data_IF_414955345926
#
_entry.id   IF_414955345926
#
_cell.length_a   1.000
_cell.length_b   1.000
_cell.length_c   1.000
_cell.angle_alpha   90.00
_cell.angle_beta   90.00
_cell.angle_gamma   90.00
#
_symmetry.space_group_name_H-M   'P 1'
#
loop_
_entity.id
_entity.type
_entity.pdbx_description
1 polymer ?
#
# COMPACT_ATOMS: atom_id res chain seq x y z
N UNK A 1 -8.23 -16.51 -8.02
CA UNK A 1 -9.55 -15.93 -8.61
C UNK A 1 -9.65 -14.13 -7.80
N UNK A 2 -9.19 -14.07 -6.50
CA UNK A 2 -9.09 -12.95 -5.60
C UNK A 2 -8.21 -12.03 -6.35
N UNK A 3 -6.86 -12.36 -6.75
CA UNK A 3 -5.47 -11.31 -6.81
C UNK A 3 -6.40 -10.80 -8.14
N UNK A 4 -6.98 -11.46 -9.07
CA UNK A 4 -7.64 -10.52 -10.43
C UNK A 4 -8.81 -9.66 -9.72
N UNK A 5 -9.24 -10.27 -9.14
CA UNK A 5 -10.29 -9.04 -8.30
C UNK A 5 -10.14 -7.41 -7.65
N UNK A 6 -8.76 -7.88 -6.89
CA UNK A 6 -7.76 -7.17 -6.00
C UNK A 6 -7.35 -6.00 -6.79
N UNK A 7 -6.65 -6.77 -8.09
CA UNK A 7 -6.53 -5.40 -9.49
C UNK A 7 -6.98 -4.84 -9.68
N UNK A 8 -8.30 -5.61 -10.10
CA UNK A 8 -9.50 -4.91 -10.93
C UNK A 8 -9.85 -3.72 -9.49
N UNK A 9 -10.52 -4.10 -8.61
CA UNK A 9 -10.89 -3.20 -7.57
C UNK A 9 -10.20 -1.88 -7.27
N UNK A 10 -8.84 -2.33 -6.92
CA UNK A 10 -7.63 -1.37 -6.92
C UNK A 10 -7.60 -0.30 -8.19
N UNK A 11 -7.23 -0.90 -9.31
CA UNK A 11 -7.14 -0.29 -10.45
C UNK A 11 -6.44 1.19 -10.62
N UNK A 12 -5.25 1.03 -10.19
CA UNK A 12 -4.40 2.15 -10.23
C UNK A 12 -3.46 1.51 -11.09
N UNK A 13 -2.72 2.56 -11.77
CA UNK A 13 -1.51 2.16 -12.14
C UNK A 13 -0.35 2.84 -11.52
N UNK A 14 0.73 2.19 -11.83
CA UNK A 14 1.94 2.84 -10.11
C UNK A 14 2.42 3.66 -10.80
N UNK A 15 2.28 4.14 -12.39
CA UNK A 15 2.90 5.38 -12.72
C UNK A 15 1.95 6.58 -12.62
N UNK A 16 0.27 6.29 -12.95
CA UNK A 16 -0.33 7.20 -12.93
C UNK A 16 -0.49 7.91 -10.97
N UNK A 17 -0.52 6.79 -10.02
CA UNK A 17 -0.38 7.05 -8.77
C UNK A 17 1.19 7.98 -8.62
N UNK A 18 2.40 7.68 -9.02
CA UNK A 18 3.21 8.69 -8.42
C UNK A 18 3.25 9.96 -9.22
N UNK A 19 3.07 9.87 -10.35
CA UNK A 19 2.53 11.23 -11.05
C UNK A 19 1.22 12.23 -10.26
N UNK A 20 0.26 11.57 -9.91
CA UNK A 20 -0.59 12.50 -9.21
C UNK A 20 -0.16 12.76 -8.10
N UNK A 21 0.68 12.14 -7.04
CA UNK A 21 1.15 11.93 -5.81
C UNK A 21 2.34 13.24 -6.06
N UNK A 22 2.98 13.30 -7.55
CA UNK A 22 3.89 14.87 -6.94
C UNK A 22 3.04 15.90 -7.52
N UNK A 23 1.71 15.84 -8.32
CA UNK A 23 1.23 16.87 -9.05
C UNK A 23 0.51 17.66 -7.75
N UNK A 24 -0.21 16.70 -6.70
CA UNK A 24 -1.08 16.55 -5.48
C UNK A 24 -0.44 16.85 -4.02
N UNK A 25 0.95 17.26 -4.45
CA UNK A 25 1.79 17.25 -3.58
C UNK A 25 1.64 16.33 -2.13
N UNK A 26 1.56 15.16 -2.42
CA UNK A 26 1.08 14.14 -1.64
C UNK A 26 -0.39 14.09 -1.06
N UNK A 27 -1.07 14.63 -1.13
CA UNK A 27 -2.95 14.83 -1.04
C UNK A 27 -3.09 13.44 -1.28
N UNK A 28 -2.79 12.99 -2.75
CA UNK A 28 -3.36 11.77 -3.70
C UNK A 28 -2.91 10.72 -2.72
N UNK A 29 -1.79 10.50 -2.04
CA UNK A 29 -1.02 9.41 -1.03
C UNK A 29 -2.54 9.05 -0.26
N UNK A 30 -2.94 9.97 0.77
CA UNK A 30 -3.70 10.13 2.22
C UNK A 30 -4.98 9.40 1.48
N UNK A 31 -5.55 10.04 0.38
CA UNK A 31 -6.66 9.48 -0.40
C UNK A 31 -6.73 7.96 -0.90
N UNK A 32 -5.70 7.72 -1.59
CA UNK A 32 -5.43 6.07 -2.30
C UNK A 32 -5.45 5.39 -1.21
N UNK A 33 -4.62 5.65 -0.05
CA UNK A 33 -4.64 4.92 1.22
C UNK A 33 -5.76 4.64 1.88
N UNK A 34 -6.84 5.49 1.85
CA UNK A 34 -8.00 5.78 2.50
C UNK A 34 -9.29 4.61 2.01
N UNK A 35 -8.66 4.97 0.21
CA UNK A 35 -9.95 4.24 -0.17
C UNK A 35 -9.67 2.48 -0.47
N UNK A 36 -7.76 2.56 -0.75
CA UNK A 36 -7.62 0.99 -1.28
C UNK A 36 -7.52 0.51 0.43
N UNK A 37 -7.26 1.03 1.73
CA UNK A 37 -7.23 0.07 2.80
C UNK A 37 -8.61 -0.52 2.80
N UNK A 38 -9.63 -0.23 2.97
CA UNK A 38 -10.91 -0.58 2.52
C UNK A 38 -11.44 -1.92 1.46
N UNK A 39 -10.97 -1.41 0.35
CA UNK A 39 -10.45 -2.40 -0.61
C UNK A 39 -9.70 -3.82 -0.81
N UNK A 40 -8.84 -3.51 0.00
CA UNK A 40 -7.71 -4.74 0.32
C UNK A 40 -8.28 -5.63 1.77
N UNK A 41 -8.78 -4.43 2.86
CA UNK A 41 -9.31 -5.59 3.92
C UNK A 41 -10.48 -6.59 3.40
N UNK A 42 -11.57 -5.70 3.02
CA UNK A 42 -12.95 -6.29 2.60
C UNK A 42 -12.08 -7.30 1.67
N UNK A 43 -11.14 -7.24 0.58
CA UNK A 43 -11.04 -8.30 -0.40
C UNK A 43 -9.81 -9.34 0.25
N UNK A 44 -9.17 -9.41 0.74
CA UNK A 44 -8.34 -10.31 1.58
C UNK A 44 -8.82 -10.51 3.31
N UNK A 45 -10.07 -10.24 3.73
CA UNK A 45 -10.92 -10.72 4.54
C UNK A 45 -9.61 -10.43 6.04
N UNK A 46 -8.65 -9.69 5.81
CA UNK A 46 -7.89 -9.22 6.53
C UNK A 46 -7.76 -7.79 7.27
N UNK A 47 -7.82 -7.18 8.42
CA UNK A 47 -8.04 -6.04 9.13
C UNK A 47 -6.23 -5.40 8.92
N UNK A 48 -5.67 -4.49 8.00
CA UNK A 48 -4.64 -4.00 8.03
C UNK A 48 -4.61 -2.53 9.14
N UNK A 49 -5.71 -1.74 9.02
CA UNK A 49 -5.19 -0.46 9.84
C UNK A 49 -6.81 -0.04 9.31
N UNK A 50 -7.21 0.12 11.11
CA UNK A 50 -8.70 0.69 11.37
C UNK A 50 -8.66 2.07 10.43
N UNK A 51 -10.02 2.51 10.05
CA UNK A 51 -10.33 3.93 9.55
C UNK A 51 -10.15 5.14 10.05
N UNK A 52 -10.39 5.13 11.48
CA UNK A 52 -9.70 6.57 12.80
C UNK A 52 -8.56 6.05 12.40
N UNK A 53 -8.03 5.50 12.45
CA UNK A 53 -6.22 5.87 11.98
C UNK A 53 -5.95 6.54 10.74
N UNK A 54 -6.43 5.90 10.03
CA UNK A 54 -6.23 7.28 8.58
C UNK A 54 -6.60 8.06 8.57
N UNK A 55 -7.62 8.41 9.24
CA UNK A 55 -8.02 9.97 9.70
C UNK A 55 -7.38 10.58 10.51
N UNK A 56 -6.91 9.97 11.58
CA UNK A 56 -5.93 10.74 12.14
C UNK A 56 -4.65 10.58 11.31
N UNK A 57 -3.99 9.83 10.93
CA UNK A 57 -2.88 10.14 9.83
C UNK A 57 -2.91 11.43 8.70
N UNK A 58 -4.51 11.90 7.94
CA UNK A 58 -4.58 12.95 7.22
C UNK A 58 -4.46 13.66 8.02
N UNK A 59 -5.16 14.13 9.58
CA UNK A 59 -4.64 14.67 10.36
C UNK A 59 -3.72 15.45 10.82
N UNK A 60 -2.85 14.81 11.36
CA UNK A 60 -1.06 14.65 11.32
C UNK A 60 -0.07 14.94 10.30
N UNK A 61 -0.94 15.04 8.94
CA UNK A 61 0.02 15.42 7.84
C UNK A 61 -0.39 16.94 7.35
N UNK A 62 -2.19 17.12 7.72
CA UNK A 62 -2.19 18.53 7.69
C UNK A 62 -1.61 19.50 8.74
N UNK A 63 -1.69 19.18 10.36
CA UNK A 63 -0.92 20.01 11.00
C UNK A 63 0.76 20.03 11.25
N UNK A 64 0.72 19.24 10.50
CA UNK A 64 3.10 18.97 9.94
C UNK A 64 2.67 19.95 9.13
N UNK A 65 2.13 20.73 8.17
CA UNK A 65 2.54 21.08 6.97
C UNK A 65 2.34 22.84 7.70
N UNK A 66 1.18 22.94 8.27
CA UNK A 66 0.78 24.54 9.37
C UNK A 66 1.84 24.80 9.89
N UNK A 67 2.66 23.71 11.23
CA UNK A 67 3.55 24.20 11.80
C UNK A 67 5.05 23.89 11.48
N UNK A 68 5.13 23.59 9.80
CA UNK A 68 6.36 23.39 9.33
C UNK A 68 6.54 24.82 9.20
N UNK A 69 5.65 25.82 9.19
CA UNK A 69 5.40 27.02 8.05
C UNK A 69 5.70 28.07 9.26
N UNK A 70 5.59 27.67 10.57
CA UNK A 70 5.64 28.58 11.56
C UNK A 70 7.39 28.27 12.44
N UNK A 71 7.92 29.60 12.80
CA UNK A 71 9.14 29.10 13.03
C UNK A 71 9.36 28.78 14.62
N UNK A 72 8.98 28.98 15.11
CA UNK A 72 8.62 28.62 16.70
C UNK A 72 8.03 27.25 16.67
N UNK A 73 7.33 26.80 15.70
CA UNK A 73 6.58 25.43 15.80
C UNK A 73 7.14 24.33 14.56
N UNK A 74 8.26 25.12 13.77
CA UNK A 74 9.31 24.25 12.73
C UNK A 74 9.23 23.00 13.22
N UNK A 75 9.75 22.79 14.24
CA UNK A 75 10.31 21.29 15.33
C UNK A 75 9.73 20.19 15.11
N UNK A 76 8.13 20.65 15.44
CA UNK A 76 6.73 20.08 15.88
C UNK A 76 6.51 19.73 14.34
N UNK A 77 6.25 20.60 13.63
CA UNK A 77 5.90 20.28 12.34
C UNK A 77 7.16 18.69 11.36
N UNK A 78 8.18 19.17 11.76
CA UNK A 78 9.02 18.04 11.61
C UNK A 78 8.83 16.40 11.91
N UNK A 79 8.59 16.46 13.04
CA UNK A 79 8.48 15.85 13.87
C UNK A 79 7.23 15.00 13.87
N UNK A 80 5.99 15.40 13.30
CA UNK A 80 4.74 15.30 13.10
C UNK A 80 4.80 14.35 11.57
N UNK A 81 5.24 14.89 10.72
CA UNK A 81 6.51 14.58 9.17
C UNK A 81 6.60 13.11 9.80
N UNK A 82 7.46 12.71 10.44
CA UNK A 82 8.43 11.45 10.73
C UNK A 82 7.55 10.59 11.28
N UNK A 83 6.53 11.01 12.27
CA UNK A 83 5.84 10.07 12.63
C UNK A 83 4.61 9.60 11.49
N UNK A 84 3.92 10.55 11.09
CA UNK A 84 3.67 9.91 9.52
C UNK A 84 3.62 9.29 8.85
N UNK A 85 5.10 9.41 8.07
CA UNK A 85 6.09 8.69 8.04
C UNK A 85 6.18 7.01 8.10
N UNK A 86 6.18 6.69 9.20
CA UNK A 86 6.36 5.97 10.14
C UNK A 86 4.99 4.86 10.07
N UNK A 87 4.21 5.96 10.16
CA UNK A 87 2.38 5.09 9.47
C UNK A 87 2.34 4.38 8.52
N UNK A 88 2.80 5.30 7.07
CA UNK A 88 2.96 4.76 6.01
C UNK A 88 3.54 3.52 6.03
N UNK A 89 5.11 3.54 6.23
CA UNK A 89 5.84 2.06 6.73
C UNK A 89 5.40 1.16 7.36
N UNK A 90 4.33 1.46 7.98
CA UNK A 90 3.68 0.25 9.37
C UNK A 90 2.63 -0.08 8.25
N UNK A 91 1.83 0.76 7.49
CA UNK A 91 0.76 -0.01 6.64
C UNK A 91 1.14 -0.86 5.79
N UNK A 92 2.27 -0.25 5.19
CA UNK A 92 2.94 -1.00 3.94
C UNK A 92 3.31 -2.29 4.36
N UNK A 93 4.22 -2.65 5.47
CA UNK A 93 4.21 -3.79 6.16
C UNK A 93 3.24 -4.79 6.16
N UNK A 94 1.95 -4.15 7.12
CA UNK A 94 1.09 -4.73 7.13
C UNK A 94 -0.05 -5.38 5.92
N UNK A 95 -0.01 -4.57 5.23
CA UNK A 95 -0.34 -5.27 3.89
C UNK A 95 0.45 -6.03 2.83
N UNK A 96 1.42 -5.72 3.16
CA UNK A 96 2.42 -7.01 2.46
C UNK A 96 2.32 -8.13 3.11
N UNK A 97 2.22 -8.51 4.53
CA UNK A 97 1.89 -9.81 4.84
C UNK A 97 0.88 -10.33 4.81
N UNK A 98 -0.49 -9.23 4.64
CA UNK A 98 -1.89 -9.82 4.15
C UNK A 98 -1.38 -10.29 2.70
N UNK A 99 -0.76 -9.55 1.89
CA UNK A 99 -0.69 -10.28 0.36
C UNK A 99 -0.02 -11.55 0.10
N UNK A 100 0.72 -11.56 1.18
CA UNK A 100 2.07 -13.00 1.17
C UNK A 100 0.66 -14.20 1.59
N UNK A 101 0.04 -13.93 2.41
CA UNK A 101 -0.74 -14.81 3.05
C UNK A 101 -2.20 -15.35 2.28
N UNK A 102 -2.45 -14.30 1.28
CA UNK A 102 -3.45 -14.68 0.51
C UNK A 102 -2.77 -15.23 -0.74
N UNK A 103 -1.80 -15.28 -0.77
CA UNK A 103 -1.17 -15.93 -2.15
C UNK A 103 -0.63 -17.49 -1.61
N UNK A 104 -0.08 -17.63 -0.65
CA UNK A 104 0.09 -19.10 0.19
C UNK A 104 -1.19 -19.67 -0.04
N UNK A 105 -2.15 -18.84 1.03
CA UNK A 105 -3.35 -19.73 0.93
C UNK A 105 -4.32 -20.17 -0.04
N UNK A 106 -4.36 -19.39 -0.74
CA UNK A 106 -5.55 -19.22 -2.24
C UNK A 106 -4.71 -20.06 -2.97
N UNK A 107 -3.45 -19.40 -3.82
CA UNK A 107 -2.72 -19.76 -4.60
C UNK A 107 -1.67 -21.31 -4.47
N UNK A 108 -1.51 -21.49 -2.98
CA UNK A 108 -0.52 -22.47 -2.80
C UNK A 108 0.98 -21.60 -3.34
N UNK A 109 1.25 -20.44 -3.29
CA UNK A 109 2.23 -19.68 -3.78
C UNK A 109 3.10 -19.10 -2.76
N UNK A 110 4.22 -19.77 -3.01
CA UNK A 110 5.13 -18.46 -1.76
C UNK A 110 5.59 -17.47 -2.47
N UNK A 111 4.79 -16.07 -2.46
CA UNK A 111 5.37 -14.72 -2.44
C UNK A 111 6.09 -14.04 -1.99
N UNK A 112 7.15 -13.78 -2.45
CA UNK A 112 8.27 -13.34 -1.58
C UNK A 112 8.00 -11.79 -1.68
N UNK A 113 7.83 -11.11 -1.21
CA UNK A 113 8.05 -9.70 -1.10
C UNK A 113 8.82 -9.04 -0.60
N UNK A 114 9.94 -7.89 -1.55
CA UNK A 114 11.09 -7.20 -0.68
C UNK A 114 10.80 -6.55 -0.01
N UNK A 115 11.36 -6.62 1.41
CA UNK A 115 11.15 -5.76 2.57
C UNK A 115 11.85 -4.53 2.63
N UNK A 116 12.67 -4.29 1.60
CA UNK A 116 14.02 -3.35 1.36
C UNK A 116 13.19 -2.21 0.54
N UNK A 117 12.18 -2.92 -0.67
CA UNK A 117 11.13 -1.65 -1.09
C UNK A 117 9.95 -1.29 -0.11
N UNK A 118 9.74 -2.38 0.08
CA UNK A 118 8.16 -2.00 1.07
C UNK A 118 8.73 -0.37 1.96
N UNK A 119 10.41 -0.79 2.08
CA UNK A 119 10.28 0.49 3.13
C UNK A 119 10.59 1.80 2.84
N UNK A 120 11.07 1.67 1.62
CA UNK A 120 11.56 2.94 0.89
C UNK A 120 10.54 3.63 -0.03
N UNK A 121 9.40 2.50 -0.86
CA UNK A 121 8.12 3.07 -1.51
C UNK A 121 7.11 2.67 -0.65
N UNK A 122 7.01 2.37 0.17
CA UNK A 122 5.96 1.92 0.95
C UNK A 122 4.64 1.74 0.33
N UNK A 123 3.43 2.56 0.37
CA UNK A 123 2.51 2.55 -0.28
C UNK A 123 2.47 2.38 -2.14
N UNK A 124 3.31 2.62 -2.75
CA UNK A 124 3.26 2.53 -4.32
C UNK A 124 3.98 1.22 -4.09
N UNK A 125 4.85 1.04 -3.52
CA UNK A 125 5.51 -0.67 -3.61
C UNK A 125 4.19 -1.51 -3.36
N UNK A 126 3.06 -1.17 -2.55
CA UNK A 126 2.14 -2.54 -2.09
C UNK A 126 1.56 -2.25 -3.95
N UNK A 127 1.07 -0.60 -4.08
CA UNK A 127 0.40 -0.82 -5.66
C UNK A 127 0.93 -1.08 -6.67
N UNK A 128 2.33 -1.57 -6.75
CA UNK A 128 2.63 -1.52 -7.82
C UNK A 128 2.85 -3.54 -7.73
N UNK A 129 2.87 -4.30 -6.57
CA UNK A 129 2.65 -5.17 -6.22
C UNK A 129 1.63 -6.31 -6.83
N UNK A 130 0.36 -5.35 -5.95
CA UNK A 130 -1.13 -5.55 -6.36
C UNK A 130 -1.40 -5.82 -8.26
N UNK A 131 -0.94 -4.99 -8.42
CA UNK A 131 -0.93 -4.72 -10.33
C UNK A 131 -0.47 -6.17 -11.07
N UNK A 132 0.68 -6.24 -10.33
CA UNK A 132 1.46 -7.73 -10.77
C UNK A 132 1.12 -9.19 -10.20
N UNK A 133 -0.18 -9.39 -9.42
CA UNK A 133 -0.25 -10.22 -8.46
C UNK A 133 -0.94 -11.20 -9.76
N UNK A 134 -1.94 -10.80 -10.24
CA UNK A 134 -2.62 -11.13 -11.48
C UNK A 134 -1.72 -12.41 -11.72
N UNK A 135 -0.69 -11.72 -12.43
CA UNK A 135 0.55 -11.94 -13.79
C UNK A 135 1.29 -13.50 -13.29
N UNK A 136 1.60 -12.60 -12.01
CA UNK A 136 2.34 -14.06 -10.92
C UNK A 136 1.64 -15.58 -11.15
N UNK A 137 0.29 -15.36 -10.43
CA UNK A 137 -0.38 -16.38 -10.77
C UNK A 137 -0.73 -16.91 -11.81
N UNK A 138 -0.91 -16.46 -12.96
CA UNK A 138 -1.10 -17.03 -14.57
C UNK A 138 0.33 -17.79 -14.35
N UNK A 139 1.93 -16.96 -14.33
CA UNK A 139 3.07 -18.00 -14.67
C UNK A 139 2.89 -18.78 -14.21
N UNK A 140 2.60 -18.94 -12.51
CA UNK A 140 3.04 -20.27 -11.85
C UNK A 140 1.91 -20.96 -12.41
N UNK A 141 0.50 -20.73 -12.27
CA UNK A 141 -0.18 -22.12 -13.06
C UNK A 141 0.54 -22.77 -14.41
N UNK A 142 0.71 -21.89 -15.25
CA UNK A 142 1.34 -22.13 -16.91
C UNK A 142 2.53 -22.93 -16.50
N UNK A 143 3.58 -23.26 -15.37
CA UNK A 143 4.58 -23.28 -15.38
C UNK A 143 4.01 -24.89 -14.56
N UNK A 144 3.38 -24.94 -13.66
CA UNK A 144 2.95 -26.05 -13.03
C UNK A 144 2.38 -27.06 -13.90
N UNK A 145 1.71 -26.44 -15.16
CA UNK A 145 0.68 -27.67 -16.16
C UNK A 145 2.47 -27.73 -16.84
N UNK A 146 3.13 -27.49 -17.46
CA UNK A 146 4.18 -27.44 -18.44
C UNK A 146 4.72 -28.36 -17.32
N UNK A 147 5.20 -28.74 -16.30
CA UNK A 147 6.02 -29.82 -15.09
C UNK A 147 5.15 -31.11 -15.22
N UNK A 148 3.70 -30.73 -15.44
CA UNK A 148 3.12 -32.61 -15.16
C UNK A 148 2.77 -33.08 -16.64
N UNK A 149 3.29 -32.08 -17.45
CA UNK A 149 3.07 -32.63 -19.06
C UNK A 149 3.97 -33.54 -19.57
#
# INVERSE_FOLDING_TARGET
MKANLLKNKVNTKTLNFVLLSIVTLGIFNIMWLFKNNSVIEDTLEQKILDHRVIIVLAALIGWSSVFSSTPDLEVLGGLLSIISSIFYIVWAFKAKKALQKMMLNDHKIDYSMNSFYTFFFNIYYINFCINELAEEVEKSNLLSERITA
#
